data_IF_976341457688
#
_entry.id   IF_976341457688
#
_cell.length_a   1.000
_cell.length_b   1.000
_cell.length_c   1.000
_cell.angle_alpha   90.00
_cell.angle_beta   90.00
_cell.angle_gamma   90.00
#
_symmetry.space_group_name_H-M   'P 1'
#
loop_
_entity.id
_entity.type
_entity.pdbx_description
1 polymer ?
#
# COMPACT_ATOMS: atom_id res chain seq x y z
N UNK A 1 21.02 -26.98 15.86
CA UNK A 1 19.56 -26.99 15.33
C UNK A 1 18.97 -26.30 15.94
N UNK A 2 17.75 -25.52 15.73
CA UNK A 2 16.85 -25.09 16.22
C UNK A 2 15.26 -24.86 15.42
N UNK A 3 14.76 -25.56 15.02
CA UNK A 3 13.43 -25.21 15.17
C UNK A 3 12.90 -24.98 13.41
N UNK A 4 12.40 -25.22 12.65
CA UNK A 4 11.67 -25.50 11.53
C UNK A 4 10.70 -24.82 12.27
N UNK A 5 9.86 -23.62 12.50
CA UNK A 5 8.85 -23.20 12.41
C UNK A 5 8.70 -22.87 10.88
N UNK A 6 7.89 -24.00 10.23
CA UNK A 6 6.76 -24.12 9.07
C UNK A 6 6.78 -23.02 9.07
N UNK A 7 7.41 -21.86 8.03
CA UNK A 7 6.86 -20.53 7.60
C UNK A 7 5.30 -20.55 6.85
N UNK A 8 4.22 -20.15 7.31
CA UNK A 8 3.30 -20.58 6.87
C UNK A 8 3.06 -19.21 5.59
N UNK A 9 2.80 -20.16 4.05
CA UNK A 9 3.62 -19.21 2.76
C UNK A 9 2.57 -18.46 2.86
N UNK A 10 3.20 -17.09 2.18
CA UNK A 10 2.18 -15.37 2.25
C UNK A 10 0.97 -16.09 1.55
N UNK A 11 0.68 -17.13 0.84
CA UNK A 11 -1.02 -17.50 -0.16
C UNK A 11 -1.72 -18.22 0.96
N UNK A 12 -1.25 -18.58 1.75
CA UNK A 12 -1.85 -18.99 3.37
C UNK A 12 -3.04 -18.06 4.16
N UNK A 13 -1.25 -17.45 4.47
CA UNK A 13 -2.19 -16.50 5.42
C UNK A 13 -2.82 -15.26 4.68
N UNK A 14 -2.77 -14.91 3.54
CA UNK A 14 -3.32 -13.78 2.92
C UNK A 14 -4.84 -14.35 2.09
N UNK A 15 -5.04 -16.14 1.90
CA UNK A 15 -6.46 -16.56 1.89
C UNK A 15 -7.09 -16.61 2.55
N UNK A 16 -6.73 -16.03 3.99
CA UNK A 16 -7.87 -16.03 5.41
C UNK A 16 -7.89 -14.95 5.49
N UNK A 17 -6.45 -13.60 5.74
CA UNK A 17 -6.76 -12.39 6.16
C UNK A 17 -6.86 -11.16 4.84
N UNK A 18 -6.34 -11.92 3.89
CA UNK A 18 -6.14 -10.79 2.86
C UNK A 18 -7.15 -9.68 2.68
N UNK A 19 -8.63 -9.87 3.01
CA UNK A 19 -9.37 -8.77 3.05
C UNK A 19 -9.10 -7.71 3.92
N UNK A 20 -8.90 -8.18 4.97
CA UNK A 20 -8.25 -7.06 5.92
C UNK A 20 -6.96 -6.72 6.10
N UNK A 21 -5.77 -6.87 5.01
CA UNK A 21 -4.26 -7.16 4.66
C UNK A 21 -4.28 -5.66 3.68
N UNK A 22 -3.24 -4.52 4.46
CA UNK A 22 -2.36 -3.87 3.48
C UNK A 22 -1.15 -4.95 3.40
N UNK A 23 -0.84 -5.00 1.74
CA UNK A 23 0.18 -6.08 1.34
C UNK A 23 0.96 -5.01 0.84
N UNK A 24 2.28 -4.89 1.31
CA UNK A 24 3.47 -4.10 0.73
C UNK A 24 4.11 -5.22 -0.44
N UNK A 25 4.08 -4.91 -1.99
CA UNK A 25 4.78 -5.63 -2.64
C UNK A 25 5.78 -5.35 -3.19
N UNK A 26 7.11 -6.06 -2.98
CA UNK A 26 8.37 -5.42 -3.19
C UNK A 26 8.87 -4.49 -2.22
N UNK A 27 9.04 -4.94 -0.97
CA UNK A 27 8.45 -4.13 0.27
C UNK A 27 10.80 -4.10 0.53
N UNK A 28 11.66 -4.92 -0.38
CA UNK A 28 12.46 -5.44 -0.15
C UNK A 28 13.32 -6.07 1.17
N UNK A 29 14.42 -6.01 1.90
CA UNK A 29 15.06 -6.34 3.03
C UNK A 29 14.72 -5.60 4.29
N UNK A 30 14.40 -4.32 3.78
CA UNK A 30 13.93 -3.27 5.22
C UNK A 30 12.88 -2.75 4.81
N UNK A 31 12.04 -3.40 5.94
CA UNK A 31 10.46 -1.94 5.89
C UNK A 31 11.25 -0.97 6.38
N UNK A 32 10.69 0.08 5.99
CA UNK A 32 11.08 2.15 5.49
C UNK A 32 10.53 2.75 4.64
N UNK A 33 10.35 4.08 5.55
CA UNK A 33 9.31 4.92 5.09
C UNK A 33 7.68 4.48 4.80
N UNK A 34 7.41 4.02 5.62
CA UNK A 34 5.88 3.13 5.61
C UNK A 34 4.74 4.10 6.24
N UNK A 35 4.83 5.50 6.32
CA UNK A 35 4.30 6.04 6.94
C UNK A 35 2.80 6.33 6.31
N UNK A 36 2.69 6.11 4.81
CA UNK A 36 1.18 6.19 3.88
C UNK A 36 1.01 4.78 3.99
N UNK A 37 1.18 4.01 4.13
CA UNK A 37 1.19 2.84 4.63
C UNK A 37 0.08 2.22 5.60
N UNK A 38 0.51 3.04 6.76
CA UNK A 38 0.28 3.50 8.23
C UNK A 38 -1.19 4.04 7.84
N UNK A 39 -0.94 5.11 7.19
CA UNK A 39 -1.95 6.21 7.05
C UNK A 39 -3.56 5.56 6.01
N UNK A 40 -2.80 4.47 5.37
CA UNK A 40 -4.37 4.08 4.31
C UNK A 40 -4.54 2.68 5.47
N UNK A 41 -4.07 2.21 6.01
CA UNK A 41 -4.27 1.07 6.92
C UNK A 41 -5.06 1.57 8.27
N UNK A 42 -4.56 2.04 9.16
CA UNK A 42 -5.61 2.67 9.86
C UNK A 42 -6.72 3.70 9.44
N UNK A 43 -6.54 4.09 8.42
CA UNK A 43 -7.72 5.42 7.38
C UNK A 43 -8.65 4.21 6.82
N UNK A 44 -8.70 2.62 6.34
CA UNK A 44 -9.64 1.84 6.28
C UNK A 44 -9.47 0.39 7.49
N UNK A 45 -9.40 0.81 8.88
CA UNK A 45 -9.90 -0.06 10.00
C UNK A 45 -9.24 -1.66 9.41
N UNK A 46 -8.01 -1.30 8.60
CA UNK A 46 -7.32 -2.81 8.32
C UNK A 46 -6.37 -3.61 9.43
N UNK A 47 -6.57 -5.07 9.75
CA UNK A 47 -6.16 -5.63 10.95
C UNK A 47 -4.38 -5.98 10.47
N UNK A 48 -3.73 -6.19 9.53
CA UNK A 48 -2.60 -6.91 9.30
C UNK A 48 -1.51 -5.41 8.18
N UNK A 49 -0.44 -5.65 8.36
CA UNK A 49 0.30 -5.65 7.61
C UNK A 49 1.43 -6.28 7.23
N UNK A 50 1.07 -6.57 5.86
CA UNK A 50 1.83 -7.80 5.28
C UNK A 50 3.08 -7.02 4.40
N UNK A 51 4.47 -7.47 4.28
CA UNK A 51 5.20 -7.46 3.46
C UNK A 51 5.83 -8.52 3.26
N UNK A 52 6.23 -8.91 1.12
CA UNK A 52 6.50 -9.67 0.50
C UNK A 52 7.49 -9.49 -0.67
N UNK A 53 8.48 -10.07 -0.04
CA UNK A 53 9.78 -9.82 -0.94
C UNK A 53 10.16 -10.90 -1.67
N UNK A 54 11.08 -11.37 -2.56
CA UNK A 54 12.22 -12.52 -2.84
C UNK A 54 13.34 -12.35 -2.64
N UNK A 55 13.35 -11.32 -1.03
CA UNK A 55 14.60 -11.35 -0.36
C UNK A 55 14.80 -12.58 0.43
N UNK A 56 15.81 -12.83 0.90
CA UNK A 56 16.42 -14.16 1.86
C UNK A 56 15.58 -13.77 3.39
N UNK A 57 15.17 -12.39 3.60
CA UNK A 57 14.86 -12.29 4.82
C UNK A 57 14.24 -10.26 4.55
N UNK A 58 13.06 -10.22 5.75
CA UNK A 58 12.69 -8.65 5.15
C UNK A 58 12.42 -8.18 7.15
N UNK A 59 12.54 -7.61 7.54
CA UNK A 59 12.85 -6.93 8.49
C UNK A 59 12.10 -5.43 8.55
N UNK A 60 12.11 -4.59 9.87
CA UNK A 60 11.66 -3.23 10.36
C UNK A 60 13.39 -2.41 10.22
N UNK A 61 13.61 -1.52 9.52
CA UNK A 61 14.62 -0.31 10.04
C UNK A 61 14.32 0.07 11.10
N UNK A 62 14.46 0.49 12.47
CA UNK A 62 13.86 0.85 13.23
C UNK A 62 14.21 2.47 13.06
N UNK A 63 15.36 2.52 12.49
CA UNK A 63 16.02 4.16 11.83
C UNK A 63 15.35 4.81 10.90
N UNK A 64 14.64 4.35 9.95
CA UNK A 64 14.06 4.80 8.42
C UNK A 64 12.35 4.57 8.51
N UNK A 65 12.31 3.66 9.76
CA UNK A 65 10.88 2.85 9.11
C UNK A 65 10.16 3.97 9.37
N UNK A 66 9.71 5.16 9.29
CA UNK A 66 9.10 6.48 9.83
C UNK A 66 9.79 7.42 9.23
N UNK A 67 9.49 8.23 8.00
CA UNK A 67 9.99 9.64 8.03
C UNK A 67 9.21 10.71 9.14
N UNK A 68 8.53 10.42 9.47
CA UNK A 68 7.58 11.37 10.59
C UNK A 68 7.52 10.29 12.13
N UNK A 69 8.80 10.49 12.37
CA UNK A 69 8.34 8.82 13.96
C UNK A 69 7.50 9.42 14.76
N UNK A 70 7.31 10.67 14.90
CA UNK A 70 6.24 11.61 15.97
C UNK A 70 4.92 11.04 15.56
N UNK A 71 4.98 11.63 14.11
CA UNK A 71 2.90 11.60 13.85
C UNK A 71 2.60 9.94 13.83
N UNK A 72 3.95 9.30 13.53
CA UNK A 72 3.20 7.64 13.20
C UNK A 72 2.77 6.99 15.04
N UNK A 73 3.90 7.51 15.22
CA UNK A 73 3.80 7.13 16.92
C UNK A 73 2.41 7.60 17.54
N UNK A 74 1.89 9.07 17.12
CA UNK A 74 0.95 9.29 17.87
C UNK A 74 -0.08 9.02 17.10
N UNK A 75 -0.17 8.31 15.77
CA UNK A 75 -1.48 8.17 15.44
C UNK A 75 -1.68 6.72 15.84
N UNK A 76 -0.36 6.05 15.82
CA UNK A 76 -0.15 4.67 16.24
C UNK A 76 -0.96 4.27 17.72
N UNK A 77 -0.16 5.01 18.50
CA UNK A 77 -0.72 5.19 19.90
C UNK A 77 -2.72 5.56 20.00
N UNK A 78 -2.84 6.47 19.14
CA UNK A 78 -4.28 7.00 19.10
C UNK A 78 -4.98 5.44 18.66
N UNK A 79 -4.78 4.60 17.83
CA UNK A 79 -4.92 3.83 17.07
C UNK A 79 -5.57 2.31 18.04
N UNK A 80 -4.64 2.38 18.86
CA UNK A 80 -4.08 0.98 19.52
C UNK A 80 -4.02 1.43 21.06
N UNK A 81 -5.24 2.30 20.91
CA UNK A 81 -4.88 2.47 22.54
C UNK A 81 -3.91 2.65 23.66
N UNK A 82 -3.26 3.38 23.30
CA UNK A 82 -1.75 3.46 24.34
C UNK A 82 -0.61 2.68 23.72
N UNK A 83 -0.57 1.65 22.76
CA UNK A 83 0.19 0.64 22.34
C UNK A 83 0.30 0.69 21.17
N UNK A 84 1.01 1.29 20.79
CA UNK A 84 1.60 1.55 19.50
C UNK A 84 2.54 0.39 18.96
N UNK A 85 3.36 -0.54 20.11
CA UNK A 85 3.78 -2.23 19.52
C UNK A 85 2.74 -3.04 18.93
N UNK A 86 1.79 -2.85 19.30
CA UNK A 86 0.27 -3.80 18.69
C UNK A 86 0.58 -3.98 17.19
N UNK A 87 1.19 -2.81 16.13
CA UNK A 87 1.35 -3.15 14.99
C UNK A 87 2.13 -4.05 14.57
N UNK A 88 3.74 -3.83 15.40
CA UNK A 88 4.46 -4.97 14.59
C UNK A 88 4.04 -6.10 15.14
N UNK A 89 2.81 -6.53 16.41
CA UNK A 89 2.07 -8.01 16.63
C UNK A 89 1.28 -8.37 15.19
N UNK A 90 0.95 -6.76 14.70
CA UNK A 90 0.15 -7.58 13.92
C UNK A 90 0.93 -7.46 11.89
N UNK A 91 2.39 -7.19 11.98
CA UNK A 91 2.74 -7.15 11.12
C UNK A 91 3.61 -8.36 10.44
N UNK A 92 3.07 -9.06 9.05
CA UNK A 92 3.52 -10.07 9.14
C UNK A 92 4.64 -10.14 7.79
N UNK A 93 5.86 -10.99 7.63
CA UNK A 93 6.81 -11.04 6.58
C UNK A 93 7.16 -12.32 5.96
N UNK A 94 6.91 -12.20 4.36
CA UNK A 94 7.21 -13.00 3.51
C UNK A 94 8.50 -13.24 2.82
N UNK A 95 9.66 -13.72 3.57
CA UNK A 95 10.74 -13.19 2.44
C UNK A 95 11.03 -14.81 1.55
N UNK A 96 11.31 -14.78 0.26
CA UNK A 96 11.75 -15.77 -0.30
C UNK A 96 10.47 -15.75 -1.37
N UNK A 97 9.14 -14.70 -1.29
CA UNK A 97 7.96 -14.97 -1.91
C UNK A 97 7.69 -14.23 -3.28
N UNK A 98 7.85 -14.84 -4.25
CA UNK A 98 7.49 -14.43 -5.54
C UNK A 98 5.97 -13.67 -5.15
N UNK A 99 6.07 -12.30 -6.24
CA UNK A 99 4.92 -11.67 -6.32
C UNK A 99 3.71 -12.48 -7.15
N UNK A 100 4.19 -13.23 -8.36
CA UNK A 100 3.27 -13.72 -9.02
C UNK A 100 2.49 -15.16 -8.52
N UNK A 101 2.86 -15.77 -7.12
CA UNK A 101 2.35 -16.82 -5.88
C UNK A 101 1.47 -16.15 -5.44
N UNK A 102 1.09 -14.58 -5.51
CA UNK A 102 -0.34 -14.02 -4.92
C UNK A 102 -1.27 -13.84 -6.15
N UNK A 103 -1.58 -14.28 -7.15
CA UNK A 103 -2.22 -14.29 -8.49
C UNK A 103 -3.40 -14.99 -7.89
N UNK A 104 -4.71 -14.28 -8.00
CA UNK A 104 -5.83 -14.79 -7.38
C UNK A 104 -6.16 -14.60 -5.79
N UNK A 105 -5.30 -13.92 -5.30
CA UNK A 105 -5.46 -14.08 -3.63
C UNK A 105 -6.05 -12.87 -3.25
N UNK A 106 -7.39 -12.81 -2.74
CA UNK A 106 -7.72 -11.08 -2.49
C UNK A 106 -7.06 -10.50 -1.30
N UNK A 107 -7.10 -9.19 -1.76
CA UNK A 107 -6.57 -8.35 -0.77
C UNK A 107 -7.49 -7.20 -0.42
N UNK A 108 -6.81 -6.52 0.74
CA UNK A 108 -7.79 -5.10 0.75
C UNK A 108 -7.09 -3.88 0.15
N UNK A 109 -5.70 -4.20 0.35
CA UNK A 109 -5.25 -2.79 -0.23
C UNK A 109 -3.54 -3.11 -0.98
N UNK A 110 -3.23 -3.39 -1.94
CA UNK A 110 -1.86 -3.60 -2.65
C UNK A 110 -1.17 -1.96 -2.55
N UNK A 111 0.14 -1.95 -2.23
CA UNK A 111 0.97 -1.26 -1.94
C UNK A 111 2.22 -1.72 -3.28
N UNK A 112 2.37 -0.73 -4.36
CA UNK A 112 3.55 -1.23 -4.83
C UNK A 112 5.12 -0.14 -4.47
N UNK A 113 5.59 -0.70 -3.84
CA UNK A 113 7.12 -0.10 -2.98
C UNK A 113 8.43 -0.27 -4.08
N UNK A 114 8.63 -1.37 -4.83
CA UNK A 114 9.46 -1.17 -5.83
C UNK A 114 9.44 -2.14 -6.71
N UNK A 115 9.32 -2.12 -8.49
CA UNK A 115 9.40 -3.05 -8.94
C UNK A 115 10.43 -3.10 -10.13
N UNK A 116 11.38 -3.90 -10.12
CA UNK A 116 12.30 -4.15 -10.99
C UNK A 116 11.92 -3.42 -12.43
N UNK A 117 12.89 -2.87 -12.97
CA UNK A 117 12.53 -2.49 -14.89
C UNK A 117 11.80 -3.48 -15.37
N UNK A 118 11.80 -4.83 -15.79
CA UNK A 118 11.50 -5.51 -16.51
C UNK A 118 10.30 -6.23 -15.95
N UNK A 119 9.62 -6.02 -14.45
CA UNK A 119 8.80 -6.69 -14.15
C UNK A 119 7.35 -5.88 -14.22
N UNK A 120 6.33 -7.06 -14.49
CA UNK A 120 4.91 -6.33 -14.61
C UNK A 120 3.84 -6.82 -13.91
N UNK A 121 3.58 -6.36 -12.55
CA UNK A 121 2.47 -6.72 -11.87
C UNK A 121 1.03 -6.74 -11.99
N UNK A 122 1.53 -5.64 -12.97
CA UNK A 122 -0.40 -5.54 -12.98
C UNK A 122 -1.61 -6.60 -13.09
N UNK A 123 -0.72 -7.48 -14.05
CA UNK A 123 -1.93 -9.09 -14.06
C UNK A 123 -1.90 -9.52 -12.45
N UNK A 124 -1.08 -9.33 -11.54
CA UNK A 124 -1.25 -10.46 -10.58
C UNK A 124 -1.91 -9.20 -9.15
N UNK A 125 -1.47 -7.49 -9.50
CA UNK A 125 -2.47 -7.31 -8.52
C UNK A 125 -3.83 -7.03 -9.24
N UNK A 126 -4.37 -6.76 -10.04
CA UNK A 126 -5.73 -7.21 -10.69
C UNK A 126 -6.25 -8.13 -9.75
N UNK A 127 -5.51 -9.08 -10.46
CA UNK A 127 -6.68 -10.97 -9.82
C UNK A 127 -6.43 -10.58 -8.49
N UNK A 128 -5.64 -10.22 -7.60
CA UNK A 128 -5.90 -9.63 -5.80
C UNK A 128 -6.87 -8.74 -5.41
N UNK A 129 -7.37 -8.28 -6.89
CA UNK A 129 -8.35 -7.37 -6.48
C UNK A 129 -8.85 -6.36 -5.34
N UNK A 130 -7.72 -5.58 -5.29
CA UNK A 130 -7.57 -4.96 -4.30
C UNK A 130 -8.50 -3.13 -4.15
N UNK A 131 -9.24 -2.86 -3.35
CA UNK A 131 -10.03 -2.02 -3.13
C UNK A 131 -9.31 0.06 -3.99
N UNK A 132 -8.00 -0.56 -3.30
CA UNK A 132 -7.32 0.67 -3.86
C UNK A 132 -6.09 -0.04 -3.99
N UNK A 133 -4.77 0.62 -5.01
CA UNK A 133 -3.45 0.43 -4.96
C UNK A 133 -2.46 1.88 -5.10
N UNK A 134 -2.02 1.81 -3.94
CA UNK A 134 -1.02 2.53 -4.00
C UNK A 134 0.41 2.64 -4.26
N UNK A 135 1.22 3.43 -5.29
CA UNK A 135 2.48 3.08 -5.90
C UNK A 135 3.09 4.34 -5.13
N UNK A 136 4.49 4.14 -4.55
CA UNK A 136 5.54 5.00 -4.12
C UNK A 136 6.52 4.75 -4.71
N UNK A 137 7.41 5.86 -4.58
CA UNK A 137 8.97 5.69 -4.87
C UNK A 137 9.08 5.42 -6.31
N UNK A 138 8.88 6.09 -7.35
CA UNK A 138 8.21 6.18 -8.50
C UNK A 138 10.07 5.59 -9.31
N UNK A 139 10.85 4.63 -9.21
CA UNK A 139 11.48 4.00 -9.74
C UNK A 139 11.15 2.93 -10.28
N UNK A 140 10.63 2.84 -10.99
CA UNK A 140 9.73 1.53 -11.82
C UNK A 140 8.42 1.06 -11.89
N UNK A 141 7.72 1.68 -10.42
CA UNK A 141 6.43 1.42 -10.08
C UNK A 141 5.59 1.87 -10.49
N UNK A 142 6.03 3.02 -11.44
CA UNK A 142 5.27 4.05 -12.08
C UNK A 142 4.58 3.78 -13.75
N UNK A 143 5.97 2.62 -13.78
CA UNK A 143 5.74 1.65 -14.93
C UNK A 143 4.11 1.39 -15.35
N UNK A 144 3.56 0.63 -14.32
CA UNK A 144 2.67 -0.06 -13.78
C UNK A 144 1.49 0.21 -14.26
N UNK A 145 0.98 0.30 -15.18
CA UNK A 145 -0.54 1.06 -15.41
C UNK A 145 -1.95 0.28 -15.63
N UNK A 146 -2.51 1.27 -14.08
CA UNK A 146 -3.72 0.27 -13.83
C UNK A 146 -4.88 0.89 -14.71
N UNK A 147 -4.96 2.04 -15.32
CA UNK A 147 -5.71 2.79 -16.23
C UNK A 147 -6.51 2.39 -17.11
N UNK A 148 -7.65 2.22 -16.89
CA UNK A 148 -8.52 1.80 -17.72
C UNK A 148 -9.25 -0.05 -17.51
N UNK A 149 -8.36 -0.17 -16.26
CA UNK A 149 -7.98 -1.60 -16.09
C UNK A 149 -8.80 -2.28 -14.54
N UNK A 150 -10.15 -1.30 -14.56
CA UNK A 150 -11.10 -0.98 -13.77
C UNK A 150 -10.76 -0.05 -12.41
N UNK A 151 -9.77 0.28 -12.34
CA UNK A 151 -9.16 1.39 -11.89
C UNK A 151 -8.91 3.04 -11.94
N UNK A 152 -9.67 3.94 -11.46
CA UNK A 152 -8.86 5.31 -11.59
C UNK A 152 -8.41 5.84 -10.50
N UNK A 153 -7.35 6.56 -11.07
CA UNK A 153 -6.41 7.85 -10.41
C UNK A 153 -7.45 8.45 -9.52
N UNK A 154 -7.25 8.33 -7.94
CA UNK A 154 -7.73 9.35 -7.10
C UNK A 154 -7.51 9.99 -6.57
N UNK A 155 -7.18 11.14 -6.69
CA UNK A 155 -6.74 12.70 -6.17
C UNK A 155 -7.55 12.89 -4.13
N UNK A 156 -8.68 12.82 -4.64
CA UNK A 156 -9.45 13.36 -3.30
C UNK A 156 -8.96 12.35 -2.23
N UNK A 157 -9.26 10.85 -2.35
CA UNK A 157 -8.63 10.20 -1.57
C UNK A 157 -7.09 10.36 -0.64
N UNK A 158 -5.81 10.51 -1.69
CA UNK A 158 -4.63 10.78 -1.34
C UNK A 158 -4.86 12.02 0.23
N UNK A 159 -6.51 13.40 -0.15
CA UNK A 159 -6.28 14.42 0.29
C UNK A 159 -6.99 13.37 1.74
N UNK A 160 -8.07 12.61 1.64
CA UNK A 160 -8.93 12.03 2.63
C UNK A 160 -7.98 11.00 3.68
N UNK A 161 -6.92 10.43 3.02
CA UNK A 161 -6.12 9.44 4.22
C UNK A 161 -4.76 10.49 4.39
N UNK A 162 -4.88 11.91 4.16
CA UNK A 162 -3.66 12.73 4.28
C UNK A 162 -2.25 11.98 3.78
N UNK A 163 -2.52 11.48 2.68
CA UNK A 163 -1.02 10.62 2.24
C UNK A 163 -0.17 11.56 1.60
N UNK A 164 1.19 11.31 1.66
CA UNK A 164 2.34 12.21 1.60
C UNK A 164 3.26 12.24 0.72
N UNK A 165 3.93 12.90 -0.27
CA UNK A 165 4.57 12.79 -1.42
C UNK A 165 6.40 11.79 -0.49
N UNK A 166 6.19 10.31 -1.26
CA UNK A 166 7.88 9.43 -0.64
C UNK A 166 8.71 10.35 -0.86
N UNK A 167 9.12 11.27 -1.22
CA UNK A 167 10.36 12.13 -1.79
C UNK A 167 10.07 13.19 -2.34
N UNK A 168 9.22 14.60 -0.53
CA UNK A 168 9.71 15.90 -1.43
C UNK A 168 10.64 16.45 -2.17
N UNK A 169 10.89 16.65 -3.35
CA UNK A 169 11.37 17.44 -4.32
C UNK A 169 11.36 18.77 -3.18
N UNK A 170 12.59 19.76 -3.32
CA UNK A 170 13.08 20.84 -2.72
C UNK A 170 12.55 21.36 -3.92
N UNK A 171 12.98 21.15 -4.85
CA UNK A 171 12.18 22.48 -6.43
C UNK A 171 11.14 22.32 -6.49
N UNK A 172 10.18 20.77 -6.35
CA UNK A 172 9.10 20.98 -7.05
C UNK A 172 8.33 20.28 -5.88
N UNK A 173 7.64 20.81 -4.87
CA UNK A 173 7.56 20.67 -3.56
C UNK A 173 5.90 19.49 -4.09
N UNK A 174 5.30 19.81 -5.34
CA UNK A 174 4.41 19.40 -5.77
C UNK A 174 4.00 18.00 -6.62
N UNK A 175 5.75 17.91 -6.68
CA UNK A 175 5.68 16.13 -7.59
C UNK A 175 5.09 15.27 -6.59
N UNK A 176 4.01 15.16 -6.96
CA UNK A 176 3.45 13.92 -6.40
C UNK A 176 4.63 12.68 -6.57
N UNK A 177 5.60 11.80 -6.23
CA UNK A 177 6.03 10.75 -6.45
C UNK A 177 5.14 9.60 -5.89
N UNK A 178 4.05 9.44 -5.95
CA UNK A 178 3.00 8.58 -5.44
C UNK A 178 1.59 9.02 -6.52
N UNK A 179 1.47 7.86 -6.69
CA UNK A 179 -0.16 7.41 -7.22
C UNK A 179 -0.95 6.57 -6.57
N UNK A 180 -2.59 6.63 -6.37
CA UNK A 180 -3.34 6.29 -5.72
C UNK A 180 -4.49 6.22 -6.82
N UNK A 181 -4.53 4.35 -6.62
CA UNK A 181 -5.23 3.96 -7.98
C UNK A 181 -6.60 3.58 -6.88
N UNK A 182 -7.87 3.64 -7.25
CA UNK A 182 -9.26 3.09 -6.63
C UNK A 182 -9.68 2.29 -7.91
N UNK A 183 -10.54 1.18 -7.08
CA UNK A 183 -11.39 0.66 -7.94
C UNK A 183 -12.38 0.87 -7.61
N UNK A 184 -12.67 1.35 -9.34
CA UNK A 184 -14.24 1.67 -9.31
C UNK A 184 -15.48 1.31 -8.79
N UNK A 185 -15.83 0.68 -8.07
CA UNK A 185 -16.77 0.16 -7.42
C UNK A 185 -16.49 0.11 -5.68
N UNK A 186 -15.09 0.97 -5.38
CA UNK A 186 -15.26 1.18 -4.19
C UNK A 186 -15.74 2.78 -4.19
N UNK A 187 -16.52 3.28 -3.05
CA UNK A 187 -17.07 4.12 -2.85
C UNK A 187 -18.27 5.06 -3.13
N UNK A 188 -18.40 3.57 -4.26
CA UNK A 188 -20.33 3.91 -4.06
C UNK A 188 -21.44 4.15 -2.95
N UNK A 189 -20.94 4.13 -1.90
CA UNK A 189 -21.92 3.98 -0.85
C UNK A 189 -22.02 5.69 0.30
N UNK A 190 -21.56 6.57 -0.50
CA UNK A 190 -21.38 8.35 0.38
C UNK A 190 -21.03 9.04 -0.56
N UNK A 191 -21.32 9.05 -2.05
CA UNK A 191 -21.94 10.28 -2.64
C UNK A 191 -23.08 10.18 -3.38
N UNK A 192 -24.06 10.49 -2.17
CA UNK A 192 -25.59 11.62 -2.22
C UNK A 192 -25.44 12.89 -1.71
N UNK A 193 -23.41 13.44 -2.46
CA UNK A 193 -23.43 14.95 -2.46
C UNK A 193 -23.02 15.55 -3.89
N UNK A 194 -24.18 15.55 -4.54
CA UNK A 194 -23.87 15.79 -6.22
C UNK A 194 -23.59 16.77 -6.99
N UNK A 195 -23.12 17.94 -6.39
CA UNK A 195 -21.87 19.03 -6.98
C UNK A 195 -20.32 19.18 -7.21
N UNK A 196 -19.75 18.09 -6.47
CA UNK A 196 -18.51 18.31 -6.33
C UNK A 196 -17.72 17.04 -8.03
N UNK A 197 -18.86 16.35 -8.51
CA UNK A 197 -18.13 15.06 -9.33
C UNK A 197 -17.58 16.12 -10.74
N UNK A 198 -17.99 16.95 -11.13
CA UNK A 198 -17.70 17.79 -12.44
C UNK A 198 -16.85 17.98 -12.13
N UNK A 199 -15.66 18.77 -11.37
CA UNK A 199 -14.56 19.30 -11.67
C UNK A 199 -13.72 18.25 -10.89
N UNK A 200 -13.77 16.94 -10.75
CA UNK A 200 -13.24 16.13 -10.96
C UNK A 200 -12.61 15.62 -12.20
N UNK A 201 -13.46 15.55 -12.62
CA UNK A 201 -13.87 14.86 -14.34
C UNK A 201 -12.68 15.98 -14.76
N UNK A 202 -12.61 17.36 -15.10
CA UNK A 202 -12.08 18.19 -15.68
C UNK A 202 -10.25 17.78 -15.23
N UNK A 203 -9.81 17.93 -13.87
CA UNK A 203 -8.70 17.70 -13.51
C UNK A 203 -8.08 16.16 -14.18
N UNK A 204 -9.05 15.20 -14.05
CA UNK A 204 -8.72 13.51 -14.88
C UNK A 204 -8.33 13.94 -16.14
N UNK A 205 -9.17 14.53 -16.85
CA UNK A 205 -9.10 14.87 -18.32
C UNK A 205 -7.62 15.27 -18.73
N UNK A 206 -7.26 16.29 -18.04
CA UNK A 206 -6.10 17.55 -18.37
C UNK A 206 -4.48 17.32 -18.08
N UNK A 207 -4.42 16.08 -17.35
CA UNK A 207 -3.06 15.50 -16.92
C UNK A 207 -3.02 14.20 -17.34
N UNK A 208 -1.89 13.94 -18.41
CA UNK A 208 -1.93 12.55 -19.19
C UNK A 208 -1.71 11.60 -18.54
#
# INVERSE_FOLDING_TARGET
MTSNKLHEPAVTFLKTNGHKSIVSLGCGRWINRIDNHLRLMLGLNLSYYVGIDYADRIGPDMNEVFMDPDGMNALLTHYYQGSPDRFWKAAHFFPGTHVEELKGIHCAVVICQRVYPDCHWEKVILSMNPKLVLQEDLHGCERQTLRGQRYVRTWSKIRQYALKPFRPWPVFPWENNLVLWQRRNFGNKDNNRSEFNWLERIFSSFIG
#
